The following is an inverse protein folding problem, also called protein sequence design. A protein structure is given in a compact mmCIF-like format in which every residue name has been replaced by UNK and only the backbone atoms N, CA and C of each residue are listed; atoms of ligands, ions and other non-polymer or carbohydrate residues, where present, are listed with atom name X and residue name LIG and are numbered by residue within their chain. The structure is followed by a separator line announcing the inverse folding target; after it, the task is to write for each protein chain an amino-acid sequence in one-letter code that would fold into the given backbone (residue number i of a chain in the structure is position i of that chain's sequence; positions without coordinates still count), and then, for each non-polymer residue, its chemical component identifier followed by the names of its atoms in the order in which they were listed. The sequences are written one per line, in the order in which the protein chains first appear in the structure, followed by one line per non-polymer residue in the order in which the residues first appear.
data_IF_992308080814
#
_entry.id   IF_992308080814
#
_cell.length_a   1.000
_cell.length_b   1.000
_cell.length_c   1.000
_cell.angle_alpha   90.00
_cell.angle_beta   90.00
_cell.angle_gamma   90.00
#
_symmetry.space_group_name_H-M   'P 1'
#
loop_
_entity.id
_entity.type
_entity.pdbx_description
1 polymer ?
#
# COMPACT_ATOMS: atom_id res chain seq x y z
N UNK A 1 8.40 2.14 -0.31
CA UNK A 1 7.41 1.96 0.94
C UNK A 1 7.17 0.44 0.18
N UNK A 2 7.00 -0.24 1.22
CA UNK A 2 6.69 -1.51 1.03
C UNK A 2 4.97 -2.02 1.35
N UNK A 3 4.36 -2.37 0.53
CA UNK A 3 3.10 -2.93 0.52
C UNK A 3 2.65 -4.35 0.11
N UNK A 4 2.47 -5.12 1.20
CA UNK A 4 2.09 -6.62 1.16
C UNK A 4 0.49 -6.93 1.63
N UNK A 5 0.34 -7.74 0.23
CA UNK A 5 -1.31 -7.69 -0.06
C UNK A 5 -1.61 -9.32 -0.15
N UNK A 6 -1.82 -10.36 0.81
CA UNK A 6 -2.21 -11.75 0.79
C UNK A 6 -3.42 -12.09 -0.40
N UNK A 7 -2.77 -12.61 -1.48
CA UNK A 7 -3.66 -12.97 -2.63
C UNK A 7 -3.57 -14.78 -2.76
N UNK A 8 -4.70 -14.99 -2.70
CA UNK A 8 -4.87 -16.18 -3.07
C UNK A 8 -4.47 -16.88 -4.10
N UNK A 9 -3.70 -18.04 -4.93
CA UNK A 9 -3.43 -18.39 -5.86
C UNK A 9 -4.79 -18.40 -7.33
N UNK A 10 -4.12 -17.34 -8.27
CA UNK A 10 -4.85 -17.42 -9.81
C UNK A 10 -4.16 -16.52 -10.52
N UNK A 11 -2.74 -17.00 -10.88
CA UNK A 11 -2.04 -16.56 -11.91
C UNK A 11 -1.80 -15.64 -12.92
N UNK A 12 -2.82 -14.22 -12.63
CA UNK A 12 -2.51 -13.09 -13.30
C UNK A 12 -2.12 -12.45 -12.33
N UNK A 13 -1.17 -12.09 -13.00
CA UNK A 13 0.07 -10.85 -12.73
C UNK A 13 -0.61 -9.64 -12.36
N UNK A 14 -0.75 -8.47 -11.26
CA UNK A 14 -1.27 -7.50 -11.00
C UNK A 14 -0.64 -6.06 -11.44
N UNK A 15 -0.53 -6.15 -12.77
CA UNK A 15 -0.43 -4.50 -13.53
C UNK A 15 -1.32 -3.49 -13.71
N UNK A 16 -2.41 -3.94 -13.34
CA UNK A 16 -3.43 -3.27 -13.16
C UNK A 16 -4.18 -2.34 -12.18
N UNK A 17 -3.35 -2.59 -10.64
CA UNK A 17 -3.82 -2.37 -9.46
C UNK A 17 -3.03 -0.80 -8.90
N UNK A 18 -2.38 -0.50 -9.86
CA UNK A 18 -1.51 0.29 -9.51
C UNK A 18 -1.41 1.78 -10.13
N UNK A 19 -2.54 2.24 -11.59
CA UNK A 19 -2.74 3.01 -12.19
C UNK A 19 -1.77 4.11 -12.30
N UNK A 20 -1.93 4.70 -11.24
CA UNK A 20 -1.29 5.67 -10.81
C UNK A 20 -0.12 5.89 -10.04
N UNK A 21 0.01 4.91 -9.74
CA UNK A 21 1.15 4.81 -8.73
C UNK A 21 2.41 3.72 -9.20
N UNK A 22 3.66 4.32 -9.92
CA UNK A 22 4.95 3.45 -10.39
C UNK A 22 5.35 2.61 -9.79
N UNK A 23 4.48 1.81 -9.01
CA UNK A 23 4.95 0.18 -7.98
C UNK A 23 5.59 -0.78 -8.51
N UNK A 24 6.95 -0.98 -8.20
CA UNK A 24 7.97 -1.95 -8.40
C UNK A 24 7.30 -3.50 -7.68
N UNK A 25 7.12 -4.01 -7.59
CA UNK A 25 6.91 -5.82 -7.50
C UNK A 25 8.25 -6.16 -7.13
N UNK A 26 7.91 -6.36 -5.50
CA UNK A 26 9.43 -6.77 -4.33
C UNK A 26 9.20 -8.47 -4.09
N UNK A 27 7.65 -9.33 -4.46
CA UNK A 27 7.73 -10.27 -4.59
C UNK A 27 6.50 -11.14 -4.27
N UNK A 28 5.70 -11.86 -4.46
CA UNK A 28 4.22 -12.64 -3.70
C UNK A 28 3.61 -11.20 -3.85
N UNK A 29 3.11 -10.66 -2.53
CA UNK A 29 1.75 -9.70 -2.89
C UNK A 29 2.95 -8.42 -2.25
N UNK A 30 4.11 -8.03 -1.76
CA UNK A 30 4.63 -6.86 -1.61
C UNK A 30 5.09 -6.19 -2.86
N UNK A 31 5.01 -4.55 -2.62
CA UNK A 31 5.07 -3.79 -3.51
C UNK A 31 5.68 -2.48 -3.02
N UNK A 32 6.72 -2.50 -4.19
CA UNK A 32 7.34 -0.98 -3.35
C UNK A 32 6.91 0.36 -4.24
N UNK A 33 5.94 1.52 -3.79
CA UNK A 33 5.37 2.28 -3.99
C UNK A 33 6.49 4.20 -3.77
N UNK A 34 6.37 4.96 -5.25
CA UNK A 34 7.51 5.67 -4.59
C UNK A 34 5.82 6.47 -4.55
N UNK A 35 5.87 7.49 -3.45
CA UNK A 35 5.14 9.13 -3.16
C UNK A 35 6.07 10.00 -2.84
N UNK A 36 5.29 11.00 -3.17
CA UNK A 36 5.49 12.36 -3.38
C UNK A 36 5.12 13.08 -2.94
N UNK A 37 5.34 14.04 -1.44
CA UNK A 37 4.02 14.58 -1.45
C UNK A 37 5.22 16.12 -0.39
N UNK A 38 4.04 17.49 -0.54
CA UNK A 38 5.09 18.63 0.16
C UNK A 38 5.09 19.23 1.30
N UNK A 39 4.04 17.91 1.77
CA UNK A 39 3.35 18.32 3.08
C UNK A 39 2.86 16.83 3.68
N UNK A 40 2.32 16.83 5.19
CA UNK A 40 1.80 15.81 5.87
C UNK A 40 0.20 15.38 5.10
N UNK A 41 -0.49 16.35 4.60
CA UNK A 41 -1.55 16.45 4.38
C UNK A 41 -1.80 15.55 3.18
N UNK A 42 -1.07 16.05 1.78
CA UNK A 42 -0.87 15.78 0.73
C UNK A 42 -0.52 14.11 0.93
N UNK A 43 0.71 14.01 1.94
CA UNK A 43 0.86 12.62 2.00
C UNK A 43 -0.11 11.45 2.41
N UNK A 44 -0.69 12.09 3.48
CA UNK A 44 -2.39 11.28 3.85
C UNK A 44 -3.11 11.24 2.92
N UNK A 45 -3.48 12.06 1.87
CA UNK A 45 -4.41 12.06 1.23
C UNK A 45 -4.16 10.77 0.02
N UNK A 46 -2.61 10.82 -0.42
CA UNK A 46 -2.34 9.75 -1.62
C UNK A 46 -2.03 8.26 -0.70
N UNK A 47 -1.79 8.55 0.89
CA UNK A 47 -2.07 6.99 1.13
C UNK A 47 -3.50 6.54 1.09
N UNK A 48 -4.07 7.46 1.92
CA UNK A 48 -5.44 7.07 1.20
C UNK A 48 -6.47 6.65 0.38
N UNK A 49 -5.61 7.57 -0.70
CA UNK A 49 -6.23 7.18 -2.07
C UNK A 49 -5.74 5.82 -2.68
N UNK A 50 -4.39 5.13 -2.29
CA UNK A 50 -3.87 4.10 -2.44
C UNK A 50 -4.57 2.97 -1.85
N UNK A 51 -5.05 2.99 -0.58
CA UNK A 51 -5.50 2.16 0.06
C UNK A 51 -7.63 1.73 -1.03
N UNK A 52 -7.80 3.12 -0.82
CA UNK A 52 -8.90 3.26 -1.82
C UNK A 52 -8.75 2.03 -2.98
N UNK A 53 -7.61 2.53 -3.61
CA UNK A 53 -7.34 2.15 -4.99
C UNK A 53 -7.47 0.62 -4.40
N UNK A 54 -6.22 -0.22 -3.41
CA UNK A 54 -6.37 -1.52 -3.14
C UNK A 54 -7.68 -2.26 -2.69
N UNK A 55 -8.52 -1.25 -2.23
CA UNK A 55 -9.65 -2.29 -2.25
C UNK A 55 -10.74 -2.59 -3.23
N UNK A 56 -10.70 -1.01 -4.11
CA UNK A 56 -11.54 -1.58 -5.56
C UNK A 56 -10.62 -2.66 -6.62
N UNK A 57 -9.80 -3.41 -6.07
CA UNK A 57 -9.38 -4.39 -6.50
C UNK A 57 -9.60 -5.19 -6.08
N UNK A 58 -9.38 -5.45 -5.05
CA UNK A 58 -9.92 -6.37 -4.01
C UNK A 58 -11.22 -7.03 -3.85
N UNK A 59 -12.44 -6.29 -4.29
CA UNK A 59 -13.80 -6.05 -4.48
C UNK A 59 -13.74 -7.20 -6.26
N UNK A 60 -12.71 -6.02 -6.84
CA UNK A 60 -13.54 -6.33 -8.24
C UNK A 60 -12.75 -8.17 -9.06
N UNK A 61 -11.43 -8.60 -8.08
CA UNK A 61 -10.78 -9.59 -7.90
C UNK A 61 -11.79 -10.54 -7.02
N UNK A 62 -12.79 -10.67 -6.35
CA UNK A 62 -13.76 -11.01 -5.11
C UNK A 62 -12.76 -12.03 -4.25
N UNK A 63 -11.66 -11.08 -3.97
CA UNK A 63 -10.80 -11.11 -2.62
C UNK A 63 -10.79 -10.57 -1.68
N UNK A 64 -10.41 -10.76 -0.42
CA UNK A 64 -10.40 -9.94 0.91
C UNK A 64 -8.73 -9.72 1.41
N UNK A 65 -8.44 -8.41 1.79
CA UNK A 65 -7.46 -8.12 2.62
C UNK A 65 -7.47 -8.35 3.76
N UNK A 66 -6.64 -9.58 4.33
CA UNK A 66 -6.82 -9.92 5.45
C UNK A 66 -6.08 -8.81 6.24
N UNK A 67 -4.79 -8.68 5.59
CA UNK A 67 -3.84 -7.63 6.37
C UNK A 67 -2.73 -6.71 5.24
N UNK A 68 -2.85 -5.61 5.85
CA UNK A 68 -2.15 -4.48 4.49
C UNK A 68 -1.41 -3.20 5.60
N UNK A 69 -0.12 -3.69 5.46
CA UNK A 69 1.44 -3.00 6.55
C UNK A 69 1.69 -2.31 5.42
N UNK A 70 2.19 -0.90 5.84
CA UNK A 70 2.85 0.18 4.70
C UNK A 70 4.02 0.95 5.93
N UNK A 71 4.82 0.70 4.91
CA UNK A 71 6.20 0.87 5.65
C UNK A 71 6.71 2.10 4.84
N UNK A 72 7.63 2.92 5.40
CA UNK A 72 8.43 4.25 4.91
C UNK A 72 9.51 3.20 4.94
N UNK A 73 10.42 2.81 3.73
CA UNK A 73 11.86 2.36 3.39
C UNK A 73 12.95 3.12 4.23
N UNK A 74 12.91 4.70 3.96
CA UNK A 74 13.60 5.41 4.77
C UNK A 74 14.21 5.34 6.18
N UNK A 75 12.60 5.36 6.76
CA UNK A 75 12.68 5.50 8.16
C UNK A 75 12.39 4.66 9.09
N UNK A 76 11.84 3.55 8.64
CA UNK A 76 11.22 2.13 9.03
C UNK A 76 10.19 2.64 9.97
N UNK A 77 9.47 3.81 9.45
CA UNK A 77 8.03 3.77 10.44
C UNK A 77 6.98 2.73 9.66
N UNK A 78 5.93 2.59 10.56
CA UNK A 78 4.60 2.32 9.88
C UNK A 78 3.79 3.19 9.60
N UNK A 79 2.78 3.38 8.74
CA UNK A 79 1.84 4.28 9.03
C UNK A 79 0.54 3.54 10.01
N UNK A 80 0.53 4.93 11.02
CA UNK A 80 -0.89 4.23 11.70
C UNK A 80 -2.29 5.02 10.39
N UNK A 81 -3.16 4.13 10.41
CA UNK A 81 -4.55 4.46 9.56
C UNK A 81 -5.10 5.36 9.96
N UNK A 82 -5.06 5.00 11.55
CA UNK A 82 -6.21 5.85 12.78
C UNK A 82 -5.05 7.31 12.97
N UNK A 83 -4.20 7.51 12.81
CA UNK A 83 -3.67 8.55 12.93
C UNK A 83 -3.43 9.54 12.01
N UNK A 84 -3.25 8.67 11.21
CA UNK A 84 -3.11 9.48 9.64
C UNK A 84 -1.44 9.81 9.45
N UNK A 85 -0.64 9.15 10.04
CA UNK A 85 0.75 9.65 10.02
C UNK A 85 1.20 8.45 10.31
N UNK A 86 2.88 8.65 10.02
CA UNK A 86 3.89 7.74 10.49
C UNK A 86 4.50 7.26 12.08
N UNK A 87 4.60 6.40 12.13
CA UNK A 87 4.53 5.51 13.74
C UNK A 87 6.10 5.36 13.72
N UNK A 88 6.57 5.57 14.12
CA UNK A 88 7.68 4.50 14.71
C UNK A 88 6.97 2.83 15.37
N UNK A 89 7.40 2.05 15.20
CA UNK A 89 7.60 0.73 15.97
C UNK A 89 7.14 0.45 17.33
N UNK A 90 6.82 0.54 18.21
CA UNK A 90 7.23 0.45 19.55
C UNK A 90 7.28 -0.89 19.62
N UNK A 91 8.77 -0.94 19.74
CA UNK A 91 9.65 -1.99 20.51
C UNK A 91 8.37 -2.76 21.53
#
# INVERSE_FOLDING_TARGET
MNASLQENNSGHTPKSALLKFEGQVLGGNEYRIPLTAENDEQLKEQVEYLFIEINMITDVRNCLVIDCLLTNDQTRQGWDDCAGCWQCESA
#
